data_IF_730817078555
#
_entry.id   IF_730817078555
#
_cell.length_a   1.000
_cell.length_b   1.000
_cell.length_c   1.000
_cell.angle_alpha   90.00
_cell.angle_beta   90.00
_cell.angle_gamma   90.00
#
_symmetry.space_group_name_H-M   'P 1'
#
loop_
_entity.id
_entity.type
_entity.pdbx_description
1 polymer ?
#
# COMPACT_ATOMS: atom_id res chain seq x y z
N UNK A 1 11.84 -2.89 4.67
CA UNK A 1 10.75 -2.31 5.08
C UNK A 1 10.60 -1.68 3.46
N UNK A 2 9.58 -2.65 2.31
CA UNK A 2 9.50 -2.53 0.98
C UNK A 2 8.37 -3.60 0.84
N UNK A 3 7.25 -2.98 -0.15
CA UNK A 3 6.73 -4.27 -0.81
C UNK A 3 6.73 -3.73 -2.00
N UNK A 4 7.14 -4.40 -3.39
CA UNK A 4 7.28 -4.42 -5.03
C UNK A 4 8.12 -3.13 -5.46
N UNK A 5 8.49 -2.14 -4.59
CA UNK A 5 9.21 -0.86 -4.91
C UNK A 5 10.45 -0.74 -3.30
N UNK A 6 11.06 -0.60 -3.94
CA UNK A 6 12.54 -0.38 -2.74
C UNK A 6 13.85 0.18 -3.58
N UNK A 7 14.65 0.64 -2.75
CA UNK A 7 15.98 1.32 -3.11
C UNK A 7 16.62 0.68 -4.63
N UNK A 8 16.63 -0.62 -4.75
CA UNK A 8 17.29 -0.99 -6.06
C UNK A 8 16.31 -0.98 -7.45
N UNK A 9 15.03 -0.28 -7.10
CA UNK A 9 13.68 0.23 -7.77
C UNK A 9 14.75 0.96 -9.06
N UNK A 10 14.62 0.77 -10.23
CA UNK A 10 15.33 1.38 -11.65
C UNK A 10 14.13 2.13 -12.39
N UNK A 11 13.71 3.01 -12.42
CA UNK A 11 12.56 3.56 -13.22
C UNK A 11 12.69 3.98 -14.42
N UNK A 12 12.12 3.39 -15.52
CA UNK A 12 11.72 4.00 -16.77
C UNK A 12 10.30 4.64 -17.05
N UNK A 13 10.32 5.89 -17.56
CA UNK A 13 8.91 6.49 -17.75
C UNK A 13 8.47 6.55 -18.97
N UNK A 14 7.63 5.82 -19.50
CA UNK A 14 6.84 4.97 -20.75
C UNK A 14 5.96 6.99 -20.84
N UNK A 15 5.91 7.12 -21.92
CA UNK A 15 5.34 8.51 -21.98
C UNK A 15 6.00 9.68 -21.17
N UNK A 16 7.35 9.63 -21.47
CA UNK A 16 7.94 10.87 -20.20
C UNK A 16 8.14 12.41 -20.99
N UNK A 17 7.51 12.43 -22.12
CA UNK A 17 7.52 14.17 -23.44
C UNK A 17 6.29 14.56 -23.19
N UNK A 18 5.22 13.41 -22.42
CA UNK A 18 3.95 13.29 -22.04
C UNK A 18 3.79 15.11 -20.76
N UNK A 19 2.57 15.93 -21.13
CA UNK A 19 2.71 16.59 -19.84
C UNK A 19 2.62 15.73 -18.10
N UNK A 20 1.34 14.48 -18.52
CA UNK A 20 1.63 13.70 -17.21
C UNK A 20 2.94 13.22 -16.82
N UNK A 21 3.17 12.41 -17.63
CA UNK A 21 4.56 11.64 -17.63
C UNK A 21 5.55 12.64 -17.22
N UNK A 22 6.08 13.63 -17.85
CA UNK A 22 7.20 14.64 -17.59
C UNK A 22 6.60 15.18 -16.05
N UNK A 23 5.30 15.63 -15.68
CA UNK A 23 5.22 15.98 -14.43
C UNK A 23 5.44 14.89 -13.56
N UNK A 24 4.82 14.05 -13.48
CA UNK A 24 4.72 12.90 -12.31
C UNK A 24 6.75 12.39 -12.63
N UNK A 25 7.50 12.39 -13.83
CA UNK A 25 8.78 12.08 -13.70
C UNK A 25 9.66 13.33 -12.87
N UNK A 26 8.90 14.11 -12.87
CA UNK A 26 9.90 15.12 -12.00
C UNK A 26 9.70 14.92 -10.38
N UNK A 27 8.18 14.85 -10.04
CA UNK A 27 8.11 14.86 -8.69
C UNK A 27 8.35 13.88 -8.84
N UNK A 28 8.65 12.48 -9.33
CA UNK A 28 8.94 10.96 -8.36
C UNK A 28 10.78 11.18 -8.27
N UNK A 29 11.63 12.05 -9.38
CA UNK A 29 13.12 12.45 -8.51
C UNK A 29 13.12 12.81 -7.86
N UNK A 30 12.79 14.64 -7.63
CA UNK A 30 12.11 15.17 -6.51
C UNK A 30 12.22 14.40 -5.21
N UNK A 31 11.19 13.34 -4.92
CA UNK A 31 11.30 12.38 -4.33
C UNK A 31 12.23 11.45 -3.64
N UNK A 32 13.29 11.72 -4.58
CA UNK A 32 14.03 10.43 -4.48
C UNK A 32 14.15 9.52 -5.06
N UNK A 33 12.99 9.24 -5.94
CA UNK A 33 12.67 7.69 -6.96
C UNK A 33 14.22 7.64 -7.76
N UNK A 34 14.88 6.65 -7.97
CA UNK A 34 16.24 6.90 -9.47
C UNK A 34 15.01 6.50 -10.38
N UNK A 35 14.83 7.66 -11.54
CA UNK A 35 14.52 7.82 -12.50
C UNK A 35 15.26 7.59 -13.59
N UNK A 36 15.78 6.27 -14.58
CA UNK A 36 16.78 6.25 -15.24
C UNK A 36 17.01 6.54 -16.68
N UNK A 37 15.42 6.50 -16.74
CA UNK A 37 15.31 6.83 -18.55
C UNK A 37 14.07 6.84 -18.90
N UNK A 38 13.62 8.22 -19.80
CA UNK A 38 12.59 7.98 -20.24
C UNK A 38 12.01 7.55 -21.57
N UNK A 39 10.91 6.63 -21.73
CA UNK A 39 10.85 6.16 -23.81
C UNK A 39 9.61 7.02 -24.58
N UNK A 40 10.30 7.42 -25.23
CA UNK A 40 9.17 8.29 -26.27
C UNK A 40 9.30 7.91 -27.41
N UNK A 41 8.77 7.01 -28.55
CA UNK A 41 9.25 6.46 -30.00
C UNK A 41 9.18 7.95 -30.48
N UNK A 42 10.68 7.95 -31.44
CA UNK A 42 10.71 8.98 -32.08
C UNK A 42 11.26 9.98 -31.54
N UNK A 43 11.78 9.76 -30.47
CA UNK A 43 12.48 10.89 -29.72
C UNK A 43 13.50 10.65 -28.80
N UNK A 44 14.23 9.03 -29.33
CA UNK A 44 15.05 8.86 -28.64
C UNK A 44 16.79 9.51 -29.12
N UNK A 45 17.49 9.56 -28.30
CA UNK A 45 18.67 10.83 -28.05
C UNK A 45 18.41 12.02 -27.20
N UNK A 46 17.23 12.41 -27.07
CA UNK A 46 16.73 13.55 -26.15
C UNK A 46 17.22 13.26 -25.06
N UNK A 47 16.60 14.22 -23.90
CA UNK A 47 16.98 14.35 -22.41
C UNK A 47 15.91 15.48 -22.30
N UNK A 48 14.91 14.57 -20.78
CA UNK A 48 14.36 16.11 -20.02
C UNK A 48 15.33 16.44 -19.20
N UNK A 49 15.52 17.91 -19.22
CA UNK A 49 15.86 18.31 -18.06
C UNK A 49 15.63 19.64 -16.93
N UNK A 50 13.63 19.40 -17.50
CA UNK A 50 13.57 20.55 -16.88
C UNK A 50 11.88 19.79 -16.63
N UNK A 51 11.24 20.11 -15.94
CA UNK A 51 9.96 19.97 -15.39
C UNK A 51 9.15 21.02 -16.45
N UNK A 52 7.78 20.52 -16.71
CA UNK A 52 6.70 21.00 -17.55
C UNK A 52 6.58 22.67 -17.14
N UNK A 53 6.55 22.88 -15.74
CA UNK A 53 6.40 24.45 -15.30
C UNK A 53 7.70 25.12 -15.91
N UNK A 54 8.97 24.70 -16.54
CA UNK A 54 10.00 25.14 -17.07
C UNK A 54 11.10 25.19 -16.19
N UNK A 55 10.92 24.92 -14.81
CA UNK A 55 11.96 24.86 -13.67
C UNK A 55 13.19 23.99 -14.20
N UNK A 56 14.25 23.51 -13.56
CA UNK A 56 15.60 22.97 -13.96
C UNK A 56 14.83 21.82 -13.33
N UNK A 57 15.16 20.41 -13.69
CA UNK A 57 14.23 19.11 -12.83
C UNK A 57 15.84 19.04 -11.93
N UNK A 58 15.69 18.45 -11.04
CA UNK A 58 16.39 18.18 -9.38
C UNK A 58 15.90 17.09 -8.72
N UNK A 59 17.11 16.29 -8.07
CA UNK A 59 16.95 15.45 -7.07
C UNK A 59 16.37 15.74 -6.09
N UNK A 60 16.62 14.90 -5.38
CA UNK A 60 16.15 14.68 -3.94
C UNK A 60 17.28 15.88 -2.96
N UNK A 61 18.07 15.97 -3.43
CA UNK A 61 19.08 17.04 -2.77
C UNK A 61 19.09 18.67 -3.53
N UNK A 62 18.65 18.41 -4.83
CA UNK A 62 18.18 19.69 -4.88
C UNK A 62 19.26 20.00 -6.20
N UNK A 63 20.33 18.96 -6.76
CA UNK A 63 21.12 18.77 -7.54
C UNK A 63 19.84 19.29 -9.06
N UNK A 64 20.60 19.49 -10.15
CA UNK A 64 20.23 19.64 -11.06
C UNK A 64 20.76 18.49 -12.04
N UNK A 65 19.92 17.21 -12.88
CA UNK A 65 19.75 16.57 -13.19
C UNK A 65 18.81 16.18 -14.40
N UNK A 66 19.54 15.13 -15.40
CA UNK A 66 18.74 14.99 -16.76
C UNK A 66 18.61 13.63 -16.86
N UNK A 67 17.48 13.38 -17.79
CA UNK A 67 17.32 11.98 -17.57
C UNK A 67 17.43 11.51 -19.13
N UNK A 68 17.69 10.52 -19.93
CA UNK A 68 17.81 10.18 -21.20
C UNK A 68 17.06 9.95 -21.60
N UNK A 69 16.41 10.01 -23.19
CA UNK A 69 15.07 9.49 -23.35
C UNK A 69 15.81 8.72 -24.56
N UNK A 70 14.84 7.46 -24.67
CA UNK A 70 15.33 6.35 -25.91
C UNK A 70 14.06 6.04 -26.70
N UNK A 71 14.02 5.27 -27.27
CA UNK A 71 12.87 4.80 -28.59
C UNK A 71 12.00 3.37 -28.26
N UNK A 72 12.56 3.10 -27.51
CA UNK A 72 12.53 1.96 -26.56
C UNK A 72 12.62 1.31 -25.56
N UNK A 73 11.61 0.65 -24.85
CA UNK A 73 12.12 0.06 -22.98
C UNK A 73 13.50 -0.62 -22.99
N UNK A 74 13.96 -1.72 -24.53
CA UNK A 74 14.34 -2.70 -24.33
C UNK A 74 16.09 -2.15 -24.05
N UNK A 75 16.08 -0.82 -24.76
CA UNK A 75 17.37 0.38 -24.99
C UNK A 75 17.73 0.63 -22.67
N UNK A 76 16.53 0.99 -22.40
CA UNK A 76 16.50 1.70 -21.23
C UNK A 76 17.12 0.53 -20.16
N UNK A 77 16.91 -0.37 -20.35
CA UNK A 77 16.67 -2.03 -19.43
C UNK A 77 18.34 -2.35 -19.88
N UNK A 78 19.04 -2.07 -21.08
CA UNK A 78 20.34 -2.36 -21.31
C UNK A 78 21.57 -1.40 -21.14
N UNK A 79 21.00 -0.29 -21.66
CA UNK A 79 22.09 1.16 -21.00
C UNK A 79 21.67 1.72 -20.04
N UNK A 80 20.53 1.32 -18.93
CA UNK A 80 20.61 2.18 -17.81
C UNK A 80 20.20 1.43 -16.70
N UNK A 81 20.16 -0.17 -17.18
CA UNK A 81 19.42 -0.60 -16.11
C UNK A 81 17.93 -0.68 -15.92
N UNK A 82 17.34 -0.44 -16.23
CA UNK A 82 15.83 -0.09 -15.96
C UNK A 82 15.26 -1.52 -16.15
N UNK A 83 14.31 -1.36 -14.01
CA UNK A 83 14.14 -2.80 -13.68
C UNK A 83 12.61 -2.38 -13.41
N UNK A 84 11.50 -1.31 -14.01
CA UNK A 84 10.62 -1.17 -13.43
C UNK A 84 9.95 0.65 -14.29
N UNK A 85 8.83 -0.18 -14.78
CA UNK A 85 8.08 0.62 -15.64
C UNK A 85 7.01 1.72 -15.92
N UNK A 86 7.12 2.88 -15.19
CA UNK A 86 5.82 3.65 -15.01
C UNK A 86 5.57 4.16 -16.63
N UNK A 87 4.02 3.80 -16.53
CA UNK A 87 3.43 4.35 -17.74
C UNK A 87 2.04 5.30 -17.44
N UNK A 88 2.53 6.24 -18.45
CA UNK A 88 1.58 7.68 -18.53
C UNK A 88 1.28 7.94 -20.36
N UNK A 89 1.15 6.19 -20.62
CA UNK A 89 0.60 6.39 -22.16
C UNK A 89 -0.61 6.10 -22.52
N UNK A 90 -1.11 6.85 -23.16
CA UNK A 90 -2.92 7.02 -23.66
C UNK A 90 -3.32 5.85 -23.74
N UNK A 91 -4.48 5.26 -23.22
CA UNK A 91 -5.41 4.25 -23.42
C UNK A 91 -5.47 3.52 -24.61
N UNK A 92 -5.33 3.59 -25.78
CA UNK A 92 -5.34 2.81 -26.84
C UNK A 92 -3.53 2.33 -26.98
N UNK A 93 -2.86 2.70 -26.40
CA UNK A 93 -1.10 2.48 -26.66
C UNK A 93 -1.01 1.80 -25.55
N UNK A 94 -1.63 1.76 -24.12
CA UNK A 94 -0.86 1.69 -22.94
C UNK A 94 -1.14 -0.01 -22.71
N UNK A 95 -1.84 -0.95 -23.66
CA UNK A 95 -1.85 -2.31 -22.94
C UNK A 95 -0.06 -2.46 -23.89
N UNK A 96 -0.16 -2.20 -24.97
CA UNK A 96 1.43 -2.25 -25.86
C UNK A 96 2.72 -2.24 -24.92
N UNK A 97 2.42 -0.84 -24.41
CA UNK A 97 3.50 -0.22 -23.27
C UNK A 97 3.02 -1.51 -22.12
N UNK A 98 2.79 -1.89 -21.69
CA UNK A 98 2.84 -3.18 -20.71
C UNK A 98 3.55 -4.03 -21.35
N UNK A 99 3.13 -4.37 -22.31
CA UNK A 99 3.61 -6.10 -22.82
C UNK A 99 5.21 -5.63 -23.22
N UNK A 100 5.80 -4.26 -23.58
CA UNK A 100 6.91 -3.80 -24.06
C UNK A 100 7.63 -4.17 -23.24
N UNK A 101 7.34 -3.52 -21.77
CA UNK A 101 7.96 -3.29 -20.58
C UNK A 101 8.29 -4.48 -19.86
N UNK A 102 7.44 -5.93 -20.35
CA UNK A 102 7.40 -7.15 -19.78
C UNK A 102 8.14 -7.29 -20.27
N UNK A 103 8.35 -7.03 -22.09
CA UNK A 103 9.28 -8.42 -22.95
C UNK A 103 10.47 -7.30 -23.08
N UNK A 104 10.83 -6.65 -22.85
CA UNK A 104 12.14 -5.41 -22.36
C UNK A 104 12.77 -6.22 -21.03
N UNK A 105 12.15 -7.00 -20.12
CA UNK A 105 12.72 -7.92 -19.02
C UNK A 105 12.47 -6.87 -17.36
N UNK A 106 11.08 -5.92 -17.79
CA UNK A 106 11.23 -5.25 -16.36
C UNK A 106 10.11 -5.81 -15.17
N UNK A 107 10.61 -6.15 -14.42
CA UNK A 107 10.45 -7.15 -13.31
C UNK A 107 8.59 -6.33 -12.54
N UNK A 108 8.16 -5.19 -12.70
CA UNK A 108 7.96 -4.08 -12.44
C UNK A 108 6.89 -3.35 -13.43
N UNK A 109 5.85 -3.32 -13.57
CA UNK A 109 5.80 -2.49 -14.30
C UNK A 109 3.70 -1.91 -13.58
N UNK A 110 4.05 -0.81 -13.71
CA UNK A 110 2.81 0.26 -12.87
C UNK A 110 2.56 0.69 -13.97
N UNK A 111 1.05 0.90 -14.18
CA UNK A 111 0.15 1.25 -15.49
C UNK A 111 -0.78 2.50 -14.68
N UNK A 112 -0.27 3.50 -14.85
CA UNK A 112 -1.26 4.89 -14.27
C UNK A 112 -2.69 4.90 -14.99
N UNK A 113 -2.44 4.53 -16.21
CA UNK A 113 -3.59 5.46 -17.31
C UNK A 113 -4.76 4.64 -17.10
N UNK A 114 -6.24 4.94 -16.86
CA UNK A 114 -7.47 4.63 -16.80
C UNK A 114 -8.00 4.51 -18.56
N UNK A 115 -8.82 3.52 -18.32
CA UNK A 115 -9.68 3.41 -19.46
C UNK A 115 -9.30 3.01 -20.95
N UNK A 116 -8.52 2.27 -20.38
CA UNK A 116 -7.76 1.01 -21.46
C UNK A 116 -9.00 -0.05 -21.36
N UNK A 117 -9.38 -0.46 -22.86
CA UNK A 117 -10.05 -1.49 -23.06
C UNK A 117 -10.60 -2.45 -22.19
N UNK A 118 -11.17 -3.24 -21.82
CA UNK A 118 -11.24 -4.42 -20.68
C UNK A 118 -10.92 -5.83 -21.96
N UNK A 119 -10.73 -5.65 -23.39
CA UNK A 119 -10.25 -6.55 -23.92
C UNK A 119 -9.02 -6.83 -24.25
N UNK A 120 -8.18 -5.88 -24.15
CA UNK A 120 -6.90 -5.59 -24.15
C UNK A 120 -6.21 -5.83 -22.96
N UNK A 121 -6.75 -5.63 -21.70
CA UNK A 121 -6.41 -5.90 -20.83
C UNK A 121 -6.69 -7.29 -20.41
N UNK A 122 -7.37 -7.89 -20.46
CA UNK A 122 -7.76 -9.57 -20.73
C UNK A 122 -6.23 -10.26 -21.79
N UNK A 123 -6.25 -9.41 -23.23
CA UNK A 123 -4.81 -9.93 -23.43
C UNK A 123 -3.51 -9.88 -22.66
N UNK A 124 -3.48 -8.52 -22.00
CA UNK A 124 -2.20 -8.14 -21.32
C UNK A 124 -2.01 -9.48 -20.32
N UNK A 125 -3.24 -9.74 -19.46
CA UNK A 125 -3.25 -10.57 -18.25
C UNK A 125 -2.75 -12.10 -18.56
N UNK A 126 -3.49 -12.26 -20.06
CA UNK A 126 -2.98 -13.54 -20.19
C UNK A 126 -1.45 -13.84 -20.85
N UNK A 127 -0.69 -12.99 -21.37
CA UNK A 127 0.51 -12.46 -21.94
C UNK A 127 1.38 -12.66 -20.44
N UNK A 128 1.11 -11.50 -19.91
CA UNK A 128 1.81 -11.72 -18.64
C UNK A 128 1.99 -13.02 -17.84
N UNK A 129 0.80 -14.15 -17.84
CA UNK A 129 0.52 -14.78 -17.08
C UNK A 129 1.76 -16.14 -17.84
N UNK A 130 1.36 -16.54 -19.16
CA UNK A 130 1.64 -17.04 -19.68
C UNK A 130 3.70 -16.67 -20.36
N UNK A 131 4.17 -15.56 -20.48
CA UNK A 131 4.91 -15.21 -21.57
C UNK A 131 5.90 -14.71 -20.47
N UNK A 132 5.36 -13.86 -20.04
CA UNK A 132 6.08 -12.90 -18.68
C UNK A 132 6.02 -12.82 -17.18
N UNK A 133 5.97 -13.83 -17.15
CA UNK A 133 5.62 -14.57 -15.54
C UNK A 133 6.19 -14.07 -14.32
N UNK A 134 7.64 -13.87 -14.47
CA UNK A 134 8.55 -12.67 -13.35
C UNK A 134 8.12 -11.23 -13.62
N UNK A 135 6.91 -10.53 -14.21
CA UNK A 135 6.40 -9.21 -14.10
C UNK A 135 5.49 -9.35 -13.89
N UNK A 136 5.32 -8.42 -12.51
CA UNK A 136 4.31 -7.84 -11.84
C UNK A 136 3.71 -6.91 -12.27
N UNK A 137 2.47 -6.39 -12.78
CA UNK A 137 1.83 -5.07 -13.27
C UNK A 137 1.13 -4.41 -12.06
N UNK A 138 0.90 -3.45 -11.44
CA UNK A 138 0.12 -2.73 -10.79
C UNK A 138 -0.63 -1.75 -11.63
N UNK A 139 -2.14 -1.73 -11.25
CA UNK A 139 -3.00 -1.29 -12.20
C UNK A 139 -3.50 -2.08 -13.37
N UNK A 140 -3.93 -1.76 -14.24
CA UNK A 140 -3.94 -0.45 -14.76
C UNK A 140 -5.40 0.96 -13.85
N UNK A 141 -5.38 2.25 -14.12
CA UNK A 141 -6.09 2.81 -13.45
C UNK A 141 -6.05 2.75 -11.80
N UNK A 142 -4.03 3.40 -11.81
CA UNK A 142 -3.84 3.01 -10.37
C UNK A 142 -2.84 4.38 -9.93
N UNK A 143 -2.79 4.52 -8.59
CA UNK A 143 -2.16 6.20 -8.57
C UNK A 143 -0.73 5.68 -8.22
N UNK A 144 -0.50 4.50 -8.34
CA UNK A 144 0.82 3.71 -8.15
C UNK A 144 1.02 3.16 -6.79
N UNK A 145 2.26 2.89 -6.61
CA UNK A 145 3.33 2.57 -5.69
C UNK A 145 4.31 3.44 -4.65
N UNK A 146 4.01 4.11 -3.19
CA UNK A 146 5.09 4.90 -2.69
C UNK A 146 5.60 3.69 -1.51
N UNK A 147 6.93 3.80 -1.11
CA UNK A 147 7.40 3.58 0.35
C UNK A 147 8.23 4.82 0.55
N UNK A 148 7.41 5.25 1.98
CA UNK A 148 7.92 6.68 2.40
C UNK A 148 9.68 6.39 2.66
N UNK A 149 9.91 7.41 2.21
CA UNK A 149 11.73 8.16 2.25
C UNK A 149 12.44 6.58 1.55
N UNK A 150 11.73 6.57 0.65
CA UNK A 150 13.05 5.18 -0.23
C UNK A 150 12.42 5.35 -2.09
N UNK A 151 10.80 5.18 -2.62
CA UNK A 151 10.35 5.98 -3.79
C UNK A 151 8.89 5.90 -3.87
N UNK A 152 8.85 6.85 -4.40
CA UNK A 152 7.40 7.00 -5.04
C UNK A 152 7.34 6.73 -6.71
N UNK A 153 6.36 5.78 -6.81
CA UNK A 153 6.38 5.40 -8.31
C UNK A 153 4.49 5.62 -9.09
N UNK A 154 4.03 6.98 -9.56
CA UNK A 154 3.03 6.98 -9.53
C UNK A 154 2.47 9.05 -9.45
N UNK A 155 1.37 8.83 -9.34
CA UNK A 155 0.45 10.08 -8.72
C UNK A 155 0.30 10.41 -7.33
N UNK A 156 0.60 9.35 -6.19
CA UNK A 156 0.55 9.92 -4.95
C UNK A 156 1.54 10.96 -4.28
N UNK A 157 0.85 12.04 -3.73
CA UNK A 157 1.53 12.92 -3.36
C UNK A 157 2.53 12.87 -2.07
N UNK A 158 3.34 12.68 -2.86
CA UNK A 158 4.56 11.95 -1.39
C UNK A 158 4.86 13.05 -0.32
N UNK A 159 4.36 13.84 -0.18
CA UNK A 159 4.69 14.92 1.42
C UNK A 159 3.92 14.90 2.18
N UNK A 160 2.40 14.05 2.21
CA UNK A 160 1.71 13.77 3.17
C UNK A 160 1.99 11.80 3.96
N UNK A 161 3.06 11.31 3.28
CA UNK A 161 3.47 10.06 3.71
C UNK A 161 4.41 10.25 4.40
N UNK A 162 4.69 9.12 5.84
CA UNK A 162 5.81 9.25 6.34
C UNK A 162 6.43 7.69 6.64
N UNK A 163 7.92 7.48 6.79
CA UNK A 163 8.31 6.19 6.83
C UNK A 163 7.44 5.60 8.49
N UNK A 164 7.19 4.62 8.33
CA UNK A 164 6.47 3.43 9.55
C UNK A 164 6.18 2.48 9.10
N UNK A 165 4.84 1.60 9.84
CA UNK A 165 4.71 0.06 9.71
C UNK A 165 3.16 -0.18 9.76
N UNK A 166 2.64 0.86 8.51
CA UNK A 166 1.20 0.60 8.37
C UNK A 166 1.25 0.13 6.66
N UNK A 167 1.10 -1.37 6.78
CA UNK A 167 0.74 -1.86 4.67
C UNK A 167 -0.75 -0.72 4.13
N UNK A 168 -0.88 0.06 3.77
CA UNK A 168 -1.82 0.13 2.54
C UNK A 168 -1.80 -0.18 1.34
N UNK A 169 -3.21 -1.47 1.05
CA UNK A 169 -3.64 -1.38 -0.23
C UNK A 169 -5.17 -1.11 -0.40
N UNK A 170 -4.99 -0.36 -1.54
CA UNK A 170 -6.53 0.48 -2.49
C UNK A 170 -6.91 0.45 -3.62
N UNK A 171 -8.57 0.27 -3.64
CA UNK A 171 -8.44 0.51 -5.21
C UNK A 171 -8.29 2.00 -6.13
N UNK A 172 -8.95 2.82 -4.85
CA UNK A 172 -9.27 4.07 -4.88
C UNK A 172 -8.30 4.79 -4.33
N UNK A 173 -7.53 5.97 -5.55
CA UNK A 173 -6.32 7.10 -5.00
C UNK A 173 -6.46 7.58 -3.86
N UNK A 174 -7.76 8.20 -4.11
CA UNK A 174 -8.63 9.36 -2.82
C UNK A 174 -8.65 9.01 -1.63
N UNK A 175 -9.33 7.83 -1.64
CA UNK A 175 -9.03 7.41 0.09
C UNK A 175 -7.94 6.78 0.24
N UNK A 176 -6.70 6.47 -0.67
CA UNK A 176 -5.64 6.04 -0.24
C UNK A 176 -4.93 7.61 0.52
N UNK A 177 -5.10 8.50 -0.06
CA UNK A 177 -4.23 9.80 0.38
C UNK A 177 -5.34 10.12 2.08
N UNK A 178 -6.47 9.89 2.47
CA UNK A 178 -6.88 9.64 3.99
C UNK A 178 -6.61 9.07 4.23
N UNK A 179 -6.47 7.41 4.26
CA UNK A 179 -5.95 6.60 5.02
C UNK A 179 -4.79 7.04 5.58
N UNK A 180 -3.80 7.57 4.39
CA UNK A 180 -2.51 7.84 4.58
C UNK A 180 -2.40 8.98 5.54
N UNK A 181 -3.01 10.28 5.21
CA UNK A 181 -3.30 11.10 6.10
C UNK A 181 -3.67 11.13 7.90
N UNK A 182 -4.64 10.35 8.14
CA UNK A 182 -4.83 9.73 9.45
C UNK A 182 -4.39 9.13 10.07
N UNK A 183 -3.74 8.19 9.37
CA UNK A 183 -2.40 7.34 10.24
C UNK A 183 -1.43 8.15 10.79
N UNK A 184 -1.17 9.06 9.40
CA UNK A 184 0.33 9.98 10.01
C UNK A 184 -0.37 10.81 11.08
N UNK A 185 -1.33 11.17 11.10
CA UNK A 185 -2.05 12.03 12.18
C UNK A 185 -2.17 11.69 13.30
N UNK A 186 -1.96 10.56 13.32
CA UNK A 186 -2.24 9.52 14.80
C UNK A 186 -0.73 9.24 15.37
N UNK A 187 0.29 9.73 14.82
CA UNK A 187 1.83 9.65 14.83
C UNK A 187 2.35 8.00 14.27
N UNK A 188 1.26 7.48 13.49
CA UNK A 188 1.80 6.35 13.34
C UNK A 188 2.39 6.79 11.45
N UNK A 189 3.24 5.60 10.77
CA UNK A 189 3.75 5.79 9.25
C UNK A 189 3.25 4.67 8.55
N UNK A 190 3.66 4.85 6.98
CA UNK A 190 2.72 3.56 6.25
C UNK A 190 4.69 2.72 6.04
N UNK A 191 4.46 1.82 5.67
CA UNK A 191 5.82 1.00 5.04
C UNK A 191 5.38 0.37 3.76
N UNK A 192 4.23 0.74 3.10
CA UNK A 192 4.08 1.11 1.86
C UNK A 192 2.72 0.94 1.26
N UNK A 193 2.46 1.84 0.82
CA UNK A 193 0.77 2.40 -0.28
C UNK A 193 0.77 1.68 -1.24
N UNK A 194 0.02 0.89 -1.89
CA UNK A 194 -0.09 0.39 -3.27
C UNK A 194 -1.35 1.01 -3.53
N UNK A 195 -1.72 1.30 -4.74
CA UNK A 195 -2.80 1.71 -4.84
C UNK A 195 -3.04 0.11 -6.55
N UNK A 196 -4.06 -0.66 -5.95
CA UNK A 196 -4.41 -1.84 -6.90
C UNK A 196 -4.94 -0.98 -8.42
N UNK A 197 -5.73 0.02 -8.45
CA UNK A 197 -6.62 0.38 -9.19
C UNK A 197 -7.81 0.04 -9.18
N UNK A 198 -9.24 0.64 -10.12
CA UNK A 198 -9.97 0.90 -9.95
C UNK A 198 -10.74 -0.28 -11.30
N UNK A 199 -10.03 -0.42 -12.29
CA UNK A 199 -10.53 -1.02 -13.20
C UNK A 199 -10.62 -2.70 -12.93
N UNK A 200 -11.97 -3.29 -13.72
CA UNK A 200 -12.22 -4.55 -13.52
C UNK A 200 -11.04 -5.69 -13.69
N UNK A 201 -10.15 -5.77 -14.69
CA UNK A 201 -9.11 -6.34 -15.15
C UNK A 201 -7.57 -5.96 -14.27
N UNK A 202 -7.22 -5.93 -13.40
CA UNK A 202 -6.16 -5.16 -12.98
C UNK A 202 -5.05 -7.09 -12.68
N UNK A 203 -3.91 -6.21 -12.80
CA UNK A 203 -2.82 -7.13 -12.54
C UNK A 203 -2.43 -7.49 -11.53
N UNK A 204 -2.55 -6.81 -9.99
CA UNK A 204 -1.88 -7.07 -8.80
C UNK A 204 -3.68 -7.02 -7.85
N UNK A 205 -3.92 -7.84 -7.17
CA UNK A 205 -4.87 -7.39 -6.40
C UNK A 205 -4.84 -7.52 -4.87
N UNK A 206 -6.17 -7.75 -3.96
CA UNK A 206 -5.95 -7.54 -2.36
C UNK A 206 -4.57 -8.65 -2.23
N UNK A 207 -4.96 -9.96 -2.27
CA UNK A 207 -4.72 -10.90 -2.19
C UNK A 207 -3.46 -11.02 -2.63
N UNK A 208 -3.14 -10.73 -3.32
CA UNK A 208 -1.28 -10.83 -3.70
C UNK A 208 -0.55 -9.58 -2.78
N UNK A 209 -1.37 -8.12 -2.49
CA UNK A 209 -0.56 -6.76 -1.93
C UNK A 209 -0.92 -7.61 0.04
N UNK A 210 -1.91 -8.62 0.45
CA UNK A 210 -1.58 -8.94 2.08
C UNK A 210 -0.85 -9.94 2.12
N UNK A 211 -0.67 -11.12 0.41
CA UNK A 211 0.69 -11.94 0.95
C UNK A 211 2.00 -11.17 1.12
N UNK A 212 2.41 -10.79 0.03
CA UNK A 212 3.53 -9.38 -0.02
C UNK A 212 3.41 -8.61 1.69
N UNK A 213 2.49 -8.05 1.87
CA UNK A 213 2.57 -7.42 3.48
C UNK A 213 2.84 -8.52 4.91
N UNK A 214 2.25 -9.64 4.62
CA UNK A 214 2.59 -10.50 5.85
C UNK A 214 3.97 -10.75 5.21
N UNK A 215 4.31 -10.91 5.03
CA UNK A 215 6.16 -11.83 4.29
C UNK A 215 7.05 -10.17 4.48
N UNK A 216 6.26 -9.22 4.49
CA UNK A 216 7.25 -7.86 5.31
C UNK A 216 7.62 -7.50 6.42
N UNK A 217 8.81 -8.19 7.22
CA UNK A 217 8.73 -8.29 8.33
C UNK A 217 8.84 -6.83 9.30
N UNK A 218 8.37 -5.69 8.29
CA UNK A 218 8.70 -4.15 9.06
C UNK A 218 7.29 -3.73 8.54
N UNK A 219 6.11 -4.60 8.00
CA UNK A 219 4.59 -4.58 8.08
C UNK A 219 4.37 -4.71 9.37
N UNK A 220 3.32 -4.11 10.12
CA UNK A 220 3.03 -4.84 11.69
C UNK A 220 1.50 -4.71 11.48
N UNK A 221 1.00 -4.11 10.47
CA UNK A 221 -0.53 -3.54 10.49
C UNK A 221 -1.02 -2.91 9.09
N UNK A 222 -2.11 -3.48 8.03
CA UNK A 222 -2.53 -3.24 7.65
C UNK A 222 -3.98 -2.89 7.14
N UNK A 223 -4.12 -1.87 6.13
CA UNK A 223 -5.01 -0.96 6.05
C UNK A 223 -5.74 -1.58 4.19
N UNK A 224 -7.15 -2.40 4.54
CA UNK A 224 -7.60 -2.86 3.14
C UNK A 224 -8.42 -1.44 2.28
N UNK A 225 -8.60 -0.98 1.31
CA UNK A 225 -9.61 -0.22 1.32
C UNK A 225 -10.35 -0.60 -0.27
N UNK A 226 -11.55 -1.52 0.10
CA UNK A 226 -12.27 -1.82 -0.73
C UNK A 226 -13.40 -1.14 -1.55
N UNK A 227 -13.85 -1.88 -2.62
CA UNK A 227 -15.61 -0.75 -3.09
C UNK A 227 -16.50 -2.07 -3.16
N UNK A 228 -17.53 -1.52 -3.72
CA UNK A 228 -18.74 -2.03 -4.46
C UNK A 228 -18.44 -2.65 -5.51
N UNK A 229 -18.75 -3.73 -6.10
CA UNK A 229 -19.03 -4.57 -7.37
C UNK A 229 -18.00 -5.43 -7.33
N UNK A 230 -17.84 -6.82 -7.69
CA UNK A 230 -17.29 -7.99 -7.99
C UNK A 230 -17.08 -8.88 -6.55
N UNK A 231 -16.17 -9.71 -6.22
CA UNK A 231 -16.07 -10.99 -5.42
C UNK A 231 -15.02 -10.39 -4.62
N UNK A 232 -13.94 -9.36 -4.92
CA UNK A 232 -12.52 -9.55 -4.68
C UNK A 232 -12.40 -9.14 -3.13
N UNK A 233 -13.14 -8.68 -2.21
CA UNK A 233 -13.37 -7.59 -1.22
C UNK A 233 -13.49 -9.40 -0.18
N UNK A 234 -14.34 -10.44 -0.95
CA UNK A 234 -14.99 -11.37 -0.18
C UNK A 234 -13.74 -12.21 0.02
N UNK A 235 -12.99 -12.42 -1.12
CA UNK A 235 -11.87 -13.59 -1.10
C UNK A 235 -10.64 -13.21 -0.87
N UNK A 236 -10.47 -12.01 -0.32
CA UNK A 236 -9.59 -11.23 0.45
C UNK A 236 -9.87 -11.47 1.73
N UNK A 237 -10.87 -11.30 2.28
CA UNK A 237 -11.45 -11.94 3.53
C UNK A 237 -11.29 -13.38 3.88
N UNK A 238 -11.84 -14.42 3.23
CA UNK A 238 -11.01 -15.23 2.90
C UNK A 238 -9.87 -15.94 3.20
N UNK A 239 -8.66 -15.23 2.87
CA UNK A 239 -7.30 -15.02 2.48
C UNK A 239 -6.86 -14.38 3.94
N UNK A 240 -7.15 -13.53 4.30
CA UNK A 240 -7.00 -12.59 5.54
C UNK A 240 -7.24 -14.06 6.57
N UNK A 241 -8.25 -14.50 6.93
CA UNK A 241 -8.55 -15.48 7.91
C UNK A 241 -7.47 -16.42 7.60
N UNK A 242 -6.82 -16.69 7.14
CA UNK A 242 -6.27 -18.37 6.43
C UNK A 242 -4.70 -17.87 6.86
N UNK A 243 -4.09 -16.90 6.42
CA UNK A 243 -3.05 -16.49 6.06
C UNK A 243 -2.49 -15.57 6.35
N UNK A 244 -3.41 -14.16 7.30
CA UNK A 244 -2.26 -13.05 7.62
C UNK A 244 -2.51 -13.08 9.22
N UNK A 245 -1.41 -13.24 9.73
CA UNK A 245 -1.78 -13.16 11.27
C UNK A 245 -1.47 -11.47 11.74
N UNK A 246 -1.09 -10.50 10.74
CA UNK A 246 -1.09 -9.21 10.67
C UNK A 246 -2.24 -8.96 11.09
N UNK A 247 -2.75 -7.70 12.27
CA UNK A 247 -3.95 -7.21 12.28
C UNK A 247 -4.22 -6.59 11.14
N UNK A 248 -5.57 -6.87 10.38
CA UNK A 248 -6.17 -5.67 8.93
C UNK A 248 -7.16 -5.05 9.32
N UNK A 249 -7.43 -3.77 9.05
CA UNK A 249 -8.35 -2.80 9.31
C UNK A 249 -9.20 -2.78 7.70
N UNK A 250 -10.44 -2.69 7.48
CA UNK A 250 -10.99 -2.91 6.44
C UNK A 250 -11.98 -1.25 6.07
N UNK A 251 -11.52 -0.96 4.84
CA UNK A 251 -13.30 0.15 4.84
C UNK A 251 -13.76 -0.59 3.54
N UNK A 252 -14.99 -0.05 2.78
CA UNK A 252 -15.47 -0.31 2.02
C UNK A 252 -16.34 0.90 1.41
N UNK A 253 -15.99 1.45 -0.06
CA UNK A 253 -16.55 2.54 -0.69
C UNK A 253 -17.65 2.40 -0.76
N UNK A 254 -18.71 2.93 -1.63
CA UNK A 254 -20.54 3.25 -2.01
C UNK A 254 -21.02 2.58 -1.52
N UNK A 255 -20.95 2.50 0.30
CA UNK A 255 -22.23 2.12 0.75
C UNK A 255 -23.31 2.98 0.85
N UNK A 256 -23.60 4.18 0.36
CA UNK A 256 -24.78 4.56 0.04
C UNK A 256 -24.59 5.07 -1.76
N UNK A 257 -24.29 3.89 -2.36
CA UNK A 257 -24.57 3.55 -3.34
C UNK A 257 -26.24 3.62 -4.23
N UNK A 258 -26.91 4.86 -4.85
CA UNK A 258 -28.17 3.94 -5.49
C UNK A 258 -27.75 2.28 -5.72
N UNK A 259 -28.90 1.78 -6.17
CA UNK A 259 -29.20 0.59 -6.71
C UNK A 259 -28.93 0.67 -8.12
N UNK A 260 -28.77 -0.14 -9.08
CA UNK A 260 -28.34 -0.15 -10.29
C UNK A 260 -27.61 1.06 -11.26
N UNK A 261 -26.63 1.79 -10.61
CA UNK A 261 -25.56 2.60 -10.85
C UNK A 261 -24.37 2.19 -10.84
N UNK A 262 -23.67 2.83 -11.79
CA UNK A 262 -22.00 2.21 -11.95
C UNK A 262 -21.54 3.66 -11.49
N UNK A 263 -20.93 3.13 -10.57
CA UNK A 263 -20.11 3.87 -9.78
C UNK A 263 -18.79 4.59 -10.94
N UNK A 264 -17.99 5.97 -10.29
CA UNK A 264 -16.76 6.26 -11.05
C UNK A 264 -15.85 4.96 -11.77
N UNK A 265 -15.62 4.08 -10.60
CA UNK A 265 -14.39 3.13 -11.39
C UNK A 265 -15.29 2.12 -11.72
N UNK A 266 -14.57 1.79 -13.04
CA UNK A 266 -15.03 0.92 -13.85
C UNK A 266 -15.22 -0.62 -13.64
N UNK A 267 -15.29 -0.79 -12.54
CA UNK A 267 -15.20 -2.36 -11.83
C UNK A 267 -16.39 -2.37 -10.48
N UNK A 268 -16.56 -1.00 -10.61
CA UNK A 268 -18.13 -0.52 -8.92
C UNK A 268 -19.22 -1.13 -9.55
N UNK A 269 -19.33 -2.37 -10.50
CA UNK A 269 -20.74 -2.78 -10.89
C UNK A 269 -21.28 -3.71 -10.60
N UNK A 270 -22.51 -3.77 -9.40
CA UNK A 270 -22.75 -4.29 -8.66
C UNK A 270 -24.01 -5.23 -9.39
N UNK A 271 -24.11 -6.76 -9.41
CA UNK A 271 -24.46 -7.88 -10.69
C UNK A 271 -25.23 -8.64 -9.72
N UNK A 272 -26.84 -9.17 -9.90
CA UNK A 272 -27.25 -9.67 -9.23
C UNK A 272 -27.46 -10.12 -8.33
N UNK A 273 -27.51 -8.47 -7.66
CA UNK A 273 -27.45 -9.05 -6.10
C UNK A 273 -25.75 -8.93 -5.26
N UNK A 274 -25.15 -9.36 -5.53
CA UNK A 274 -23.81 -10.03 -4.84
C UNK A 274 -22.69 -8.18 -5.34
N UNK A 275 -22.24 -8.20 -4.15
CA UNK A 275 -20.44 -7.53 -4.79
C UNK A 275 -21.35 -5.95 -3.60
N UNK A 276 -22.42 -6.18 -3.08
CA UNK A 276 -23.36 -5.05 -2.02
C UNK A 276 -22.03 -4.54 -1.30
N UNK A 277 -22.39 -3.26 -1.02
CA UNK A 277 -21.08 -2.84 0.24
C UNK A 277 -21.91 -3.51 1.67
N UNK A 278 -23.07 -3.84 1.52
CA UNK A 278 -23.35 -4.69 3.56
C UNK A 278 -22.56 -6.20 3.16
N UNK A 279 -23.07 -6.87 2.09
CA UNK A 279 -22.48 -7.86 2.25
C UNK A 279 -20.57 -8.39 2.23
N UNK A 280 -20.24 -7.48 1.60
CA UNK A 280 -18.86 -7.40 1.48
C UNK A 280 -18.48 -6.63 3.28
N UNK A 281 -19.11 -6.11 3.92
CA UNK A 281 -18.50 -5.96 5.30
C UNK A 281 -19.18 -7.15 6.28
N UNK A 282 -20.31 -7.50 6.12
CA UNK A 282 -20.44 -9.06 7.08
C UNK A 282 -19.88 -9.91 6.52
N UNK A 283 -18.96 -10.06 5.22
CA UNK A 283 -18.35 -11.04 4.48
C UNK A 283 -16.71 -10.79 5.82
N UNK A 284 -16.10 -9.28 5.47
CA UNK A 284 -14.63 -9.30 6.47
C UNK A 284 -15.01 -9.27 7.63
N UNK A 285 -16.21 -8.93 8.44
CA UNK A 285 -16.26 -9.30 9.61
C UNK A 285 -16.85 -10.71 10.39
N UNK A 286 -16.84 -11.72 9.65
CA UNK A 286 -17.06 -13.32 10.05
C UNK A 286 -15.78 -13.73 9.18
N UNK A 287 -14.84 -13.18 8.76
CA UNK A 287 -13.33 -13.20 8.56
C UNK A 287 -12.55 -12.62 9.86
N UNK A 288 -13.19 -11.88 10.48
CA UNK A 288 -12.09 -11.20 12.02
C UNK A 288 -11.29 -10.11 11.34
N UNK A 289 -11.97 -9.35 10.80
CA UNK A 289 -11.57 -8.10 10.12
C UNK A 289 -12.53 -6.68 10.53
N UNK A 290 -11.59 -6.53 10.91
CA UNK A 290 -12.27 -4.64 11.79
C UNK A 290 -12.97 -3.48 10.49
N UNK A 291 -14.15 -3.25 10.71
CA UNK A 291 -14.90 -2.01 8.84
C UNK A 291 -14.56 -1.13 10.01
N UNK A 292 -14.28 -0.16 9.21
CA UNK A 292 -14.57 1.26 9.61
C UNK A 292 -15.73 1.64 8.79
N UNK A 293 -16.46 2.36 9.34
CA UNK A 293 -18.25 2.66 8.31
C UNK A 293 -17.81 4.04 7.54
N UNK A 294 -16.95 4.99 8.37
CA UNK A 294 -16.81 6.23 7.61
C UNK A 294 -15.82 6.03 6.83
N UNK A 295 -15.27 6.74 5.51
CA UNK A 295 -13.67 7.09 4.95
C UNK A 295 -13.19 8.05 6.13
N UNK A 296 -13.86 8.76 7.09
CA UNK A 296 -12.82 9.52 8.22
C UNK A 296 -12.25 9.13 9.23
N UNK A 297 -12.58 7.30 9.60
CA UNK A 297 -12.35 6.57 11.00
C UNK A 297 -11.34 5.54 10.63
N UNK A 298 -10.83 5.37 9.30
CA UNK A 298 -10.14 4.23 9.06
C UNK A 298 -8.94 4.42 9.68
N UNK A 299 -8.16 5.24 10.08
CA UNK A 299 -6.79 5.46 11.14
C UNK A 299 -7.31 5.48 12.55
N UNK A 300 -8.20 5.63 13.43
CA UNK A 300 -8.96 5.58 14.57
C UNK A 300 -9.26 4.17 14.60
N UNK A 301 -10.23 3.26 13.51
CA UNK A 301 -10.36 2.25 13.79
C UNK A 301 -8.88 1.08 13.82
N UNK A 302 -8.00 1.58 13.05
CA UNK A 302 -6.70 0.82 12.72
C UNK A 302 -6.06 0.74 14.50
N UNK A 303 -5.65 2.25 14.74
CA UNK A 303 -5.46 2.45 16.32
C UNK A 303 -5.99 1.68 17.40
N UNK A 304 -7.38 1.66 17.48
CA UNK A 304 -8.04 0.64 18.80
C UNK A 304 -7.98 -0.66 18.22
N UNK A 305 -7.53 -1.26 17.31
CA UNK A 305 -7.06 -2.62 16.89
C UNK A 305 -6.01 -2.95 17.56
N UNK A 306 -5.32 -2.06 16.92
CA UNK A 306 -3.92 -2.07 18.18
C UNK A 306 -3.77 -2.22 19.07
N UNK A 307 -4.26 -1.05 19.87
CA UNK A 307 -4.35 -1.04 21.44
C UNK A 307 -4.43 -1.92 21.99
N UNK A 308 -5.81 -3.04 21.28
CA UNK A 308 -7.10 -3.34 21.96
C UNK A 308 -5.82 -5.50 21.95
N UNK A 309 -4.92 -5.71 20.75
CA UNK A 309 -3.47 -6.56 20.78
C UNK A 309 -3.01 -6.42 22.13
N UNK A 310 -2.39 -5.32 21.58
CA UNK A 310 -1.19 -4.65 23.04
C UNK A 310 -1.88 -5.14 24.40
N UNK A 311 -2.90 -4.73 24.56
CA UNK A 311 -3.46 -4.94 25.97
C UNK A 311 -4.09 -6.21 26.63
N UNK A 312 -3.97 -7.52 24.83
CA UNK A 312 -4.25 -8.51 25.78
C UNK A 312 -2.35 -9.37 25.45
N UNK A 313 -2.05 -8.82 25.03
CA UNK A 313 -0.71 -9.07 25.10
C UNK A 313 0.39 -8.91 26.39
N UNK A 314 -0.17 -7.93 27.03
CA UNK A 314 -0.01 -7.73 28.69
C UNK A 314 -1.49 -8.03 29.33
N UNK A 315 -1.32 -9.70 29.63
CA UNK A 315 -2.08 -10.58 30.41
C UNK A 315 -2.27 -9.59 31.89
N UNK A 316 -3.55 -9.10 32.33
CA UNK A 316 -3.62 -8.71 33.88
C UNK A 316 -2.88 -9.50 35.07
N UNK A 317 -2.18 -8.57 35.56
CA UNK A 317 -1.65 -8.76 36.76
C UNK A 317 -1.83 -10.48 37.36
N UNK A 318 -1.44 -11.84 37.44
CA UNK A 318 -1.59 -12.80 38.11
C UNK A 318 -1.55 -12.35 39.73
N UNK A 319 -2.88 -12.77 39.65
CA UNK A 319 -3.16 -12.38 41.62
C UNK A 319 -2.04 -12.98 42.16
N UNK A 320 -1.08 -12.57 42.72
CA UNK A 320 -0.47 -12.91 43.90
C UNK A 320 -1.46 -13.83 44.84
N UNK A 321 -0.66 -15.03 44.70
CA UNK A 321 -1.38 -16.05 45.75
C UNK A 321 -2.16 -15.68 47.49
N UNK A 322 -2.90 -15.65 47.49
CA UNK A 322 -3.51 -15.23 49.17
C UNK A 322 -1.88 -15.98 50.02
N UNK A 323 -1.66 -14.34 50.74
CA UNK A 323 -1.17 -14.46 51.75
C UNK A 323 -1.61 -15.46 52.76
N UNK A 324 -1.00 -16.65 53.17
CA UNK A 324 -0.95 -17.25 54.27
C UNK A 324 -1.18 -16.84 55.73
N UNK A 325 -2.06 -17.13 56.71
CA UNK A 325 -2.65 -16.33 57.73
C UNK A 325 -1.20 -16.16 58.67
N UNK A 326 -0.46 -15.39 58.84
CA UNK A 326 0.79 -15.26 60.07
C UNK A 326 0.30 -16.22 61.62
N UNK A 327 1.67 -16.93 61.54
CA UNK A 327 1.16 -17.61 62.96
C UNK A 327 1.06 -16.92 64.00
N UNK A 328 0.33 -16.68 65.30
CA UNK A 328 0.49 -16.41 66.66
C UNK A 328 1.15 -16.27 67.32
N UNK A 329 3.10 -16.25 67.29
CA UNK A 329 3.55 -16.38 68.32
C UNK A 329 2.91 -16.04 69.53
N UNK A 330 2.80 -16.76 70.80
CA UNK A 330 2.46 -16.77 72.11
C UNK A 330 3.43 -15.83 72.60
N UNK A 331 3.79 -15.20 73.23
CA UNK A 331 4.96 -14.77 74.17
C UNK A 331 4.55 -14.90 75.61
N UNK A 332 4.95 -16.07 76.36
CA UNK A 332 5.17 -16.20 77.95
C UNK A 332 5.50 -15.40 78.43
N UNK A 333 4.83 -14.76 79.68
CA UNK A 333 5.07 -13.91 79.87
C UNK A 333 6.11 -14.51 81.69
N UNK A 334 7.04 -14.07 81.67
CA UNK A 334 7.87 -14.31 83.15
C UNK A 334 8.47 -13.06 83.81
N UNK A 335 7.38 -13.54 84.96
CA UNK A 335 7.71 -12.41 86.12
C UNK A 335 8.93 -13.10 86.74
N UNK A 336 9.52 -11.92 87.33
CA UNK A 336 10.78 -12.71 88.66
C UNK A 336 10.52 -11.17 89.50
N UNK A 337 10.44 -11.30 90.67
CA UNK A 337 10.23 -9.88 91.86
C UNK A 337 11.60 -9.65 91.83
N UNK A 338 11.68 -8.22 92.48
CA UNK A 338 13.01 -7.48 92.91
C UNK A 338 13.36 -7.51 93.68
N UNK A 339 15.08 -7.06 94.40
CA UNK A 339 15.58 -6.48 95.45
C UNK A 339 17.35 -6.19 94.89
N UNK A 340 17.21 -5.02 95.34
CA UNK A 340 17.13 -4.18 97.02
C UNK A 340 18.61 -3.53 96.97
N UNK A 341 18.83 -2.68 97.47
CA UNK A 341 19.84 -1.78 98.24
C UNK A 341 20.78 -1.08 97.13
N UNK A 342 21.02 0.32 97.53
CA UNK A 342 22.10 0.81 98.16
C UNK A 342 23.05 1.54 96.58
N UNK A 343 23.97 2.71 96.80
CA UNK A 343 23.82 3.77 97.28
C UNK A 343 24.41 4.63 96.56
#
# INVERSE_FOLDING_TARGET
>A
MAIFVDKTTRVVTQGITGKHGAFHTARCTEYGTKVVAGVTPGKGGSSMKTTPEGDPLKDDKGKAVSIPIYDTVRETVKKEDANTAMIFVPPPFAADAILEAAGAGCRLVICITEGIPAMDMVRVKAALKRDYPNTRLVGPNCPGVITPGVAKIGIMPGHIHRPGHVGIVSRSGTLTYEAVHQVTQRGLGQSTCVGIGGDPVNGTNFIDCLAAFEADKDTHAIIMIGEIGGSAEEEAAAFIKRNVSKPVVAFIGGQTAPKGKRMGHAGAIISGGKGTAKEKIDCLRSNGVTVAMSPADMGTTLLNVLLKKTSKSFGAPKQSGKAKPAAKKTAKKSAAKGKGKKK
#
